data_IF_412102974104
#
_entry.id   IF_412102974104
#
_cell.length_a   1.000
_cell.length_b   1.000
_cell.length_c   1.000
_cell.angle_alpha   90.00
_cell.angle_beta   90.00
_cell.angle_gamma   90.00
#
_symmetry.space_group_name_H-M   'P 1'
#
loop_
_entity.id
_entity.type
_entity.pdbx_description
1 polymer ?
#
# COMPACT_ATOMS: atom_id res chain seq x y z
N UNK A 1 -9.68 44.22 50.41
CA UNK A 1 -10.61 43.40 50.00
C UNK A 1 -11.47 43.76 49.21
N UNK A 2 -11.24 42.94 48.52
CA UNK A 2 -12.37 43.07 47.03
C UNK A 2 -13.83 42.65 47.22
N UNK A 3 -14.32 43.42 47.04
CA UNK A 3 -16.57 42.65 47.54
C UNK A 3 -16.46 41.42 46.65
N UNK A 4 -16.84 40.21 47.08
CA UNK A 4 -17.22 39.17 46.43
C UNK A 4 -18.22 39.58 44.87
N UNK A 5 -18.20 39.12 43.90
CA UNK A 5 -18.69 39.58 42.47
C UNK A 5 -19.92 38.82 43.06
N UNK A 6 -21.57 39.95 42.18
CA UNK A 6 -22.54 39.83 42.55
C UNK A 6 -23.19 38.46 42.15
N UNK A 7 -22.51 37.34 41.42
CA UNK A 7 -21.97 36.19 40.82
C UNK A 7 -21.93 35.06 41.86
N UNK A 8 -20.83 35.45 42.79
CA UNK A 8 -20.42 34.55 43.78
C UNK A 8 -21.40 34.73 45.04
N UNK A 9 -21.98 35.98 45.23
CA UNK A 9 -23.25 35.90 45.71
C UNK A 9 -24.29 35.12 45.70
N UNK A 10 -24.92 34.84 44.50
CA UNK A 10 -26.25 33.93 44.30
C UNK A 10 -25.57 32.52 44.59
N UNK A 11 -24.36 32.40 43.56
CA UNK A 11 -24.12 30.90 44.40
C UNK A 11 -24.08 30.66 45.64
N UNK A 12 -23.53 31.38 46.61
CA UNK A 12 -23.21 30.99 47.73
C UNK A 12 -24.74 31.22 48.88
N UNK A 13 -25.58 32.30 48.25
CA UNK A 13 -27.45 32.04 48.47
C UNK A 13 -28.08 30.65 48.16
N UNK A 14 -27.59 30.25 47.41
CA UNK A 14 -28.10 28.95 47.01
C UNK A 14 -27.23 27.75 47.54
N UNK A 15 -26.21 27.66 47.68
CA UNK A 15 -25.76 27.02 48.39
C UNK A 15 -26.25 26.32 49.87
N UNK A 16 -26.83 27.66 50.33
CA UNK A 16 -27.02 27.98 51.82
C UNK A 16 -28.72 27.24 51.88
N UNK A 17 -29.32 27.74 51.18
CA UNK A 17 -30.81 27.21 50.44
C UNK A 17 -30.51 25.70 50.22
N UNK A 18 -29.54 25.44 49.87
CA UNK A 18 -29.65 23.77 49.51
C UNK A 18 -29.29 22.67 50.67
N UNK A 19 -28.35 23.83 51.40
CA UNK A 19 -27.89 23.09 52.77
C UNK A 19 -28.93 22.97 53.89
N UNK A 20 -29.89 24.27 53.97
CA UNK A 20 -30.94 24.52 54.61
C UNK A 20 -32.51 23.07 54.27
N UNK A 21 -32.34 22.53 53.28
CA UNK A 21 -33.22 21.45 53.03
C UNK A 21 -33.05 20.38 53.60
N UNK A 22 -34.33 19.92 54.15
CA UNK A 22 -34.18 18.60 55.12
C UNK A 22 -33.65 17.09 54.88
N UNK A 23 -33.11 17.01 53.23
CA UNK A 23 -32.10 16.40 52.91
C UNK A 23 -30.66 16.52 53.04
N UNK A 24 -30.46 17.94 52.54
CA UNK A 24 -29.25 18.51 52.59
C UNK A 24 -28.57 18.42 51.52
N UNK A 25 -28.60 18.75 50.57
CA UNK A 25 -28.16 18.28 49.05
C UNK A 25 -26.67 19.27 49.63
N UNK A 26 -25.49 18.40 49.05
CA UNK A 26 -24.45 19.22 48.08
C UNK A 26 -24.55 19.99 47.15
N UNK A 27 -23.46 20.69 46.43
CA UNK A 27 -23.98 21.52 45.00
C UNK A 27 -23.22 19.91 43.91
N UNK A 28 -22.73 18.79 44.40
CA UNK A 28 -22.13 17.52 43.68
C UNK A 28 -23.17 16.49 43.45
N UNK A 29 -24.16 16.66 44.50
CA UNK A 29 -25.83 15.55 44.86
C UNK A 29 -26.82 16.27 44.02
N UNK A 30 -26.81 17.75 43.98
CA UNK A 30 -27.67 18.16 43.41
C UNK A 30 -27.65 17.96 41.66
N UNK A 31 -26.31 18.13 41.17
CA UNK A 31 -26.01 18.29 40.07
C UNK A 31 -26.42 16.61 38.85
N UNK A 32 -25.68 15.53 40.36
CA UNK A 32 -25.93 14.28 40.26
C UNK A 32 -27.45 14.36 40.07
N UNK A 33 -28.35 14.70 41.10
CA UNK A 33 -29.81 13.87 41.09
C UNK A 33 -30.72 14.93 39.63
N UNK A 34 -29.96 16.43 39.73
CA UNK A 34 -30.81 16.24 38.48
C UNK A 34 -30.63 16.17 37.28
N UNK A 35 -29.30 15.64 36.80
CA UNK A 35 -29.01 15.07 35.48
C UNK A 35 -30.37 13.51 35.66
N UNK A 36 -29.88 13.11 36.53
CA UNK A 36 -30.98 11.45 36.60
C UNK A 36 -32.26 11.45 36.88
N UNK A 37 -33.04 12.56 37.36
CA UNK A 37 -34.52 12.74 38.18
C UNK A 37 -35.12 12.53 37.00
N UNK A 38 -36.42 11.24 37.26
CA UNK A 38 -37.39 11.24 35.76
C UNK A 38 -38.46 12.06 36.14
N UNK A 39 -38.29 13.06 36.81
CA UNK A 39 -39.67 13.85 37.25
C UNK A 39 -39.72 14.87 35.66
N UNK A 40 -40.86 15.19 35.79
CA UNK A 40 -40.86 15.65 34.26
C UNK A 40 -40.70 17.35 33.51
N UNK A 41 -41.07 18.08 34.81
CA UNK A 41 -40.50 19.77 35.33
C UNK A 41 -38.88 19.54 34.98
N UNK A 42 -37.94 18.75 36.21
CA UNK A 42 -36.74 18.71 35.97
C UNK A 42 -35.70 18.33 34.72
N UNK A 43 -37.02 17.33 34.11
CA UNK A 43 -37.03 16.72 32.79
C UNK A 43 -36.59 17.93 31.67
N UNK A 44 -37.64 18.95 31.61
CA UNK A 44 -38.01 19.95 31.08
C UNK A 44 -37.04 21.15 30.86
N UNK A 45 -36.20 21.14 32.49
CA UNK A 45 -35.11 21.86 32.60
C UNK A 45 -33.85 21.57 31.63
N UNK A 46 -34.10 20.10 31.77
CA UNK A 46 -32.58 20.23 31.20
C UNK A 46 -32.59 19.11 29.88
N UNK A 47 -33.87 19.28 29.03
CA UNK A 47 -34.05 18.98 27.94
C UNK A 47 -33.41 19.62 26.19
N UNK A 48 -32.53 20.81 26.55
CA UNK A 48 -31.56 21.29 25.79
C UNK A 48 -30.36 20.72 26.60
N UNK A 49 -29.84 20.20 27.13
CA UNK A 49 -28.45 19.23 27.20
C UNK A 49 -28.07 18.09 26.36
N UNK A 50 -28.57 17.79 25.70
CA UNK A 50 -28.32 16.15 24.85
C UNK A 50 -28.70 17.01 22.77
N UNK A 51 -29.42 18.15 23.12
CA UNK A 51 -30.06 18.38 21.72
C UNK A 51 -28.46 19.46 21.06
N UNK A 52 -28.96 19.82 19.49
CA UNK A 52 -28.30 20.78 18.95
C UNK A 52 -28.52 22.23 19.53
N UNK A 53 -28.89 22.68 19.85
CA UNK A 53 -29.28 23.55 20.24
C UNK A 53 -28.25 23.91 22.19
N UNK A 54 -27.90 22.86 22.80
CA UNK A 54 -27.41 22.72 23.73
C UNK A 54 -26.20 22.22 24.29
N UNK A 55 -25.88 21.36 23.59
CA UNK A 55 -24.81 20.31 23.68
C UNK A 55 -23.42 21.06 24.03
N UNK A 56 -23.22 21.72 22.68
CA UNK A 56 -22.30 22.95 22.94
C UNK A 56 -21.47 23.56 24.38
N UNK A 57 -22.57 23.97 24.86
CA UNK A 57 -22.75 24.54 26.36
C UNK A 57 -22.63 23.32 27.70
N UNK A 58 -23.16 21.83 27.08
CA UNK A 58 -23.43 20.93 28.17
C UNK A 58 -21.66 20.52 28.07
N UNK A 59 -21.06 20.17 26.63
CA UNK A 59 -19.75 19.90 26.67
C UNK A 59 -18.96 20.70 27.49
N UNK A 60 -18.54 22.04 27.08
CA UNK A 60 -17.95 23.08 27.64
C UNK A 60 -18.49 22.94 29.36
N UNK A 61 -19.64 22.70 30.27
CA UNK A 61 -19.49 22.62 31.09
C UNK A 61 -18.54 21.37 31.70
N UNK A 62 -18.34 20.09 31.19
CA UNK A 62 -17.43 19.01 31.11
C UNK A 62 -16.49 19.20 31.17
N UNK A 63 -15.74 20.02 30.15
CA UNK A 63 -14.44 20.32 30.46
C UNK A 63 -14.15 21.31 31.49
N UNK A 64 -14.59 22.43 31.93
CA UNK A 64 -14.73 22.90 33.18
C UNK A 64 -14.69 22.23 34.21
N UNK A 65 -15.77 21.62 34.25
CA UNK A 65 -15.34 19.99 35.07
C UNK A 65 -14.14 19.04 35.57
N UNK A 66 -13.90 19.20 34.33
CA UNK A 66 -12.58 18.32 34.06
C UNK A 66 -11.28 19.66 34.45
N UNK A 67 -11.31 20.30 34.01
CA UNK A 67 -10.03 21.30 34.54
C UNK A 67 -10.33 21.85 35.96
N UNK A 68 -11.29 21.72 36.62
CA UNK A 68 -11.21 21.77 37.97
C UNK A 68 -10.59 20.38 38.73
N UNK A 69 -11.14 19.23 38.29
CA UNK A 69 -10.37 18.25 38.66
C UNK A 69 -8.90 17.95 38.47
N UNK A 70 -8.10 18.18 37.48
CA UNK A 70 -7.43 18.52 36.73
C UNK A 70 -6.29 19.05 37.27
N UNK A 71 -6.97 20.18 38.75
CA UNK A 71 -5.79 20.74 39.35
C UNK A 71 -5.05 19.91 40.34
N UNK A 72 -5.27 18.90 40.74
CA UNK A 72 -4.58 18.02 41.82
C UNK A 72 -3.85 17.10 41.19
N UNK A 73 -3.14 16.24 41.25
CA UNK A 73 -2.39 15.00 40.94
C UNK A 73 -3.19 13.72 40.99
N UNK A 74 -4.40 13.69 41.99
CA UNK A 74 -5.19 12.39 41.99
C UNK A 74 -6.15 12.75 41.04
N UNK A 75 -6.31 14.24 40.80
CA UNK A 75 -7.62 14.46 40.26
C UNK A 75 -7.11 14.21 38.72
N UNK A 76 -6.03 14.52 38.25
CA UNK A 76 -5.06 14.10 37.00
C UNK A 76 -5.39 12.84 36.71
N UNK A 77 -4.93 11.63 37.48
CA UNK A 77 -4.98 10.50 37.20
C UNK A 77 -6.67 10.12 37.32
N UNK A 78 -7.46 10.48 38.12
CA UNK A 78 -8.61 9.94 37.67
C UNK A 78 -9.59 10.11 36.62
N UNK A 79 -9.56 11.80 35.82
CA UNK A 79 -10.00 12.19 34.63
C UNK A 79 -9.94 11.58 33.76
N UNK A 80 -8.12 10.58 33.99
CA UNK A 80 -7.32 10.34 32.45
C UNK A 80 -8.09 8.86 32.57
N UNK A 81 -8.55 8.59 33.69
CA UNK A 81 -9.25 7.09 33.72
C UNK A 81 -10.51 6.98 33.38
N UNK A 82 -11.57 8.15 33.65
CA UNK A 82 -12.41 8.53 33.30
C UNK A 82 -12.30 8.58 31.53
N UNK A 83 -11.46 9.38 30.81
CA UNK A 83 -11.67 9.16 29.16
C UNK A 83 -11.51 7.84 28.93
N UNK A 84 -10.14 7.62 29.82
CA UNK A 84 -10.22 5.95 29.02
C UNK A 84 -10.98 5.32 28.77
N UNK A 85 -11.62 5.19 29.98
CA UNK A 85 -12.96 4.34 30.43
C UNK A 85 -14.57 4.54 28.83
N UNK A 86 -14.18 6.15 28.70
CA UNK A 86 -15.36 6.53 27.43
C UNK A 86 -14.32 5.46 26.22
N UNK A 87 -13.29 6.22 25.68
CA UNK A 87 -12.69 5.94 24.42
C UNK A 87 -12.56 4.29 24.71
N UNK A 88 -12.30 3.70 25.63
CA UNK A 88 -12.39 1.92 25.02
C UNK A 88 -14.10 1.62 24.88
N UNK A 89 -15.46 2.39 25.26
CA UNK A 89 -16.21 1.72 25.29
C UNK A 89 -17.33 2.02 23.16
N UNK A 90 -16.52 3.27 23.04
CA UNK A 90 -16.12 3.63 21.85
C UNK A 90 -15.80 3.10 20.71
N UNK A 91 -14.15 2.46 20.91
CA UNK A 91 -13.46 1.63 20.22
C UNK A 91 -14.27 0.37 20.36
N UNK A 92 -14.57 0.17 21.38
CA UNK A 92 -15.48 -1.62 21.22
C UNK A 92 -16.91 -1.57 20.24
N UNK A 93 -17.40 -0.75 19.82
CA UNK A 93 -18.35 -0.50 19.12
C UNK A 93 -18.17 -0.24 17.53
N UNK A 94 -16.81 0.01 17.60
CA UNK A 94 -16.38 0.45 16.25
C UNK A 94 -16.55 -1.23 15.91
N UNK A 95 -17.25 -1.77 14.78
CA UNK A 95 -17.22 -3.29 14.58
C UNK A 95 -17.23 -3.42 12.90
N UNK A 96 -16.26 -3.59 12.26
CA UNK A 96 -15.91 -3.77 10.66
C UNK A 96 -17.18 -4.95 10.29
N UNK A 97 -17.26 -4.77 9.24
CA UNK A 97 -18.61 -5.59 8.17
C UNK A 97 -17.98 -7.41 8.81
N UNK A 98 -18.79 -7.78 9.36
CA UNK A 98 -18.48 -9.74 9.59
C UNK A 98 -18.91 -10.47 8.45
N UNK A 99 -18.54 -11.24 7.95
CA UNK A 99 -18.59 -11.75 6.91
C UNK A 99 -17.80 -12.21 5.54
N UNK A 100 -18.01 -13.12 4.27
CA UNK A 100 -16.78 -12.91 3.76
C UNK A 100 -16.94 -11.65 2.72
N UNK A 101 -16.03 -11.15 2.27
CA UNK A 101 -15.94 -10.75 1.26
C UNK A 101 -16.62 -10.48 0.24
N UNK A 102 -17.40 -9.26 -0.54
CA UNK A 102 -17.15 -8.40 -0.55
C UNK A 102 -18.39 -7.74 0.77
N UNK A 103 -19.20 -8.36 1.30
CA UNK A 103 -20.15 -7.94 2.70
C UNK A 103 -19.64 -7.78 4.06
N UNK A 104 -18.69 -8.59 3.55
CA UNK A 104 -17.93 -8.28 5.27
C UNK A 104 -15.75 -8.53 5.05
N UNK A 105 -15.76 -8.36 5.94
CA UNK A 105 -13.95 -8.37 5.63
C UNK A 105 -12.94 -9.78 5.65
N UNK A 106 -13.70 -11.03 5.41
CA UNK A 106 -12.72 -12.49 5.38
C UNK A 106 -12.81 -12.66 3.58
N UNK A 107 -11.50 -12.69 4.09
CA UNK A 107 -10.91 -13.09 2.18
C UNK A 107 -10.60 -14.47 2.75
N UNK A 108 -10.89 -15.78 2.23
CA UNK A 108 -10.83 -17.16 2.03
C UNK A 108 -9.35 -17.22 1.39
N UNK A 109 -8.71 -17.45 1.57
CA UNK A 109 -7.41 -18.16 1.17
C UNK A 109 -7.49 -19.07 -0.03
N UNK A 110 -8.63 -20.08 0.26
CA UNK A 110 -9.24 -21.09 -1.21
C UNK A 110 -10.07 -20.34 -1.94
N UNK A 111 -10.86 -19.13 -2.13
CA UNK A 111 -11.07 -18.64 -3.38
C UNK A 111 -10.37 -16.98 -3.20
N UNK A 112 -9.13 -16.86 -3.23
CA UNK A 112 -8.25 -15.77 -3.62
C UNK A 112 -8.00 -15.63 -4.93
N UNK A 113 -8.10 -14.51 -5.69
CA UNK A 113 -7.57 -14.81 -7.05
C UNK A 113 -6.46 -13.39 -7.10
N UNK A 114 -5.88 -13.74 -8.49
CA UNK A 114 -4.76 -12.30 -8.80
C UNK A 114 -4.65 -11.63 -8.32
N UNK A 115 -6.11 -10.55 -8.58
CA UNK A 115 -6.78 -9.29 -8.58
C UNK A 115 -6.67 -8.71 -7.14
N UNK A 116 -7.13 -9.77 -5.52
CA UNK A 116 -6.61 -9.33 -4.96
C UNK A 116 -5.80 -8.89 -4.40
N UNK A 117 -4.48 -8.64 -5.33
CA UNK A 117 -2.71 -8.10 -4.88
C UNK A 117 -2.40 -6.69 -5.65
N UNK A 118 -3.49 -6.49 -6.33
CA UNK A 118 -3.49 -5.13 -7.47
C UNK A 118 -3.48 -4.27 -5.94
N UNK A 119 -2.73 -3.00 -6.40
CA UNK A 119 -2.94 -1.96 -5.55
C UNK A 119 -4.14 -1.21 -5.15
N UNK A 120 -4.86 -0.76 -6.03
CA UNK A 120 -6.11 -0.64 -6.03
C UNK A 120 -7.25 -1.14 -5.04
N UNK A 121 -7.10 -2.47 -4.96
CA UNK A 121 -7.77 -3.50 -4.09
C UNK A 121 -7.50 -3.15 -2.50
N UNK A 122 -6.05 -3.53 -2.19
CA UNK A 122 -5.53 -3.10 -0.92
C UNK A 122 -5.95 -1.65 -0.54
N UNK A 123 -5.88 -0.90 -1.33
CA UNK A 123 -6.25 0.40 -0.56
C UNK A 123 -8.34 0.73 -0.76
N UNK A 124 -8.72 0.19 -1.41
CA UNK A 124 -9.78 -0.13 -1.58
C UNK A 124 -10.41 -0.51 -0.13
N UNK A 125 -10.05 -2.03 0.75
CA UNK A 125 -9.73 -2.39 1.52
C UNK A 125 -9.62 -1.44 2.53
N UNK A 126 -8.32 -1.01 2.37
CA UNK A 126 -8.01 0.18 3.63
C UNK A 126 -9.16 0.95 4.22
N UNK A 127 -9.55 1.53 2.74
CA UNK A 127 -10.62 2.91 2.99
C UNK A 127 -11.56 2.24 3.44
N UNK A 128 -12.18 1.35 3.22
CA UNK A 128 -13.49 0.47 3.51
C UNK A 128 -13.29 0.41 5.00
N UNK A 129 -12.19 -0.56 5.99
CA UNK A 129 -12.24 -0.75 6.41
C UNK A 129 -11.70 0.44 7.89
N UNK A 130 -11.56 1.70 7.66
CA UNK A 130 -10.88 3.23 7.84
C UNK A 130 -12.31 3.86 8.69
N UNK A 131 -13.34 3.32 7.18
CA UNK A 131 -14.61 3.95 7.63
C UNK A 131 -15.41 3.02 8.43
N UNK A 132 -15.52 2.15 8.75
CA UNK A 132 -15.85 1.58 9.96
C UNK A 132 -15.05 1.68 11.03
N UNK A 133 -14.37 2.20 10.99
CA UNK A 133 -13.18 2.56 12.42
C UNK A 133 -12.74 4.02 12.88
N UNK A 134 -13.77 4.84 12.38
CA UNK A 134 -13.68 6.40 12.38
C UNK A 134 -12.96 6.79 13.86
N UNK A 135 -13.69 6.38 14.63
CA UNK A 135 -13.24 6.70 16.00
C UNK A 135 -11.72 6.69 16.52
N UNK A 136 -10.85 5.29 16.22
CA UNK A 136 -9.47 4.63 16.39
C UNK A 136 -9.02 5.63 15.35
N UNK A 137 -8.68 5.68 13.89
CA UNK A 137 -8.40 6.49 12.60
C UNK A 137 -8.52 7.80 13.14
N UNK A 138 -9.31 8.59 13.10
CA UNK A 138 -9.68 9.83 13.96
C UNK A 138 -8.34 10.29 14.83
N UNK A 139 -8.44 9.17 15.78
CA UNK A 139 -7.48 9.11 17.24
C UNK A 139 -6.34 8.93 17.02
N UNK A 140 -5.76 8.21 15.68
CA UNK A 140 -4.33 8.08 15.53
C UNK A 140 -3.98 8.96 15.10
N UNK A 141 -4.97 9.60 13.66
CA UNK A 141 -4.65 10.70 12.96
C UNK A 141 -3.91 12.05 14.02
N UNK A 142 -4.70 12.23 15.05
CA UNK A 142 -4.18 13.32 15.68
C UNK A 142 -3.13 13.09 16.56
N UNK A 143 -3.50 11.92 16.48
CA UNK A 143 -1.87 11.39 17.09
C UNK A 143 -0.50 12.10 16.23
N UNK A 144 -0.48 11.24 14.77
CA UNK A 144 0.71 11.31 14.16
C UNK A 144 0.57 12.96 13.60
N UNK A 145 0.00 14.01 13.93
CA UNK A 145 -0.43 14.90 13.24
C UNK A 145 -0.05 14.72 11.64
N UNK A 146 -1.21 14.44 11.21
CA UNK A 146 -1.65 13.95 9.92
C UNK A 146 -2.60 15.14 9.67
N UNK A 147 -2.38 15.76 8.63
CA UNK A 147 -3.29 16.76 8.46
C UNK A 147 -4.31 16.32 7.03
N UNK A 148 -6.54 16.69 7.88
CA UNK A 148 -7.09 15.63 6.81
C UNK A 148 -6.59 15.98 5.41
N UNK A 149 -5.72 16.63 4.63
CA UNK A 149 -5.50 16.75 3.54
C UNK A 149 -4.80 15.51 2.36
N UNK A 150 -4.83 14.50 3.54
CA UNK A 150 -3.75 13.20 3.19
C UNK A 150 -5.00 12.36 3.22
N UNK A 151 -6.08 12.29 3.40
CA UNK A 151 -7.19 11.44 2.79
C UNK A 151 -7.55 11.38 1.52
N UNK A 152 -7.05 10.10 0.65
CA UNK A 152 -7.28 10.40 -0.97
C UNK A 152 -9.17 10.37 -1.05
N UNK A 153 -9.66 11.49 -0.77
CA UNK A 153 -10.92 12.03 -1.30
C UNK A 153 -11.04 12.10 -2.94
N UNK A 154 -11.82 11.20 -3.15
CA UNK A 154 -12.06 11.39 -4.78
C UNK A 154 -10.95 11.09 -5.88
N UNK A 155 -12.06 10.42 -6.93
CA UNK A 155 -10.30 10.50 -8.21
C UNK A 155 -10.49 12.01 -9.00
N UNK A 156 -9.74 12.20 -8.95
CA UNK A 156 -10.13 13.16 -9.84
C UNK A 156 -8.49 12.99 -10.86
N UNK A 157 -9.14 13.13 -12.61
CA UNK A 157 -8.63 12.78 -14.01
C UNK A 157 -6.93 12.94 -13.54
N UNK A 158 -5.83 12.81 -14.12
CA UNK A 158 -4.23 12.51 -14.31
C UNK A 158 -4.17 14.26 -14.49
N UNK A 159 -3.40 15.12 -13.65
CA UNK A 159 -3.15 16.10 -14.04
C UNK A 159 -1.40 16.02 -14.06
N UNK A 160 -1.01 16.42 -15.10
CA UNK A 160 0.18 16.34 -15.84
C UNK A 160 1.21 16.70 -15.13
N UNK A 161 2.13 15.95 -15.22
CA UNK A 161 3.67 16.63 -14.80
C UNK A 161 4.08 17.87 -14.78
N UNK A 162 4.35 18.23 -13.15
CA UNK A 162 5.28 19.42 -12.75
C UNK A 162 5.30 19.59 -11.25
N UNK A 163 5.87 18.86 -10.79
CA UNK A 163 6.67 19.85 -9.38
C UNK A 163 7.17 19.25 -8.78
N UNK A 164 9.10 19.39 -8.74
CA UNK A 164 9.99 19.29 -7.92
C UNK A 164 10.08 18.69 -6.32
N UNK A 165 10.35 17.63 -6.46
CA UNK A 165 11.11 17.06 -5.21
C UNK A 165 11.99 16.60 -5.37
N UNK A 166 12.29 17.16 -3.94
CA UNK A 166 13.75 17.46 -3.24
C UNK A 166 14.70 16.05 -2.86
N UNK A 167 15.65 15.94 -3.95
CA UNK A 167 16.65 14.80 -3.89
C UNK A 167 16.66 14.33 -2.68
N UNK A 168 16.37 13.50 -1.72
CA UNK A 168 16.95 12.33 -1.15
C UNK A 168 17.94 11.74 -1.57
N UNK A 169 19.27 12.49 -0.61
CA UNK A 169 20.78 11.40 -0.63
C UNK A 169 20.39 10.66 -0.40
N UNK A 170 20.87 9.56 -1.74
CA UNK A 170 20.93 7.77 -1.62
C UNK A 170 22.04 7.35 -1.36
N UNK A 171 23.07 8.35 -1.22
CA UNK A 171 24.72 8.07 -0.85
C UNK A 171 25.27 7.07 -0.25
N UNK A 172 24.18 6.39 0.99
CA UNK A 172 24.22 5.42 1.97
C UNK A 172 23.20 4.27 2.04
N UNK A 173 22.66 3.93 0.55
CA UNK A 173 21.71 2.81 0.23
C UNK A 173 22.12 1.89 -0.13
N UNK A 174 22.58 0.83 -0.06
CA UNK A 174 23.51 -0.47 -1.17
C UNK A 174 22.80 0.08 -2.36
N UNK A 175 23.23 -0.13 -3.61
CA UNK A 175 22.53 -0.38 -4.76
C UNK A 175 21.37 -0.88 -5.50
N UNK A 176 21.55 -2.05 -4.55
CA UNK A 176 20.72 -3.55 -4.69
C UNK A 176 19.53 -3.41 -3.85
N UNK A 177 19.31 -2.32 -2.65
CA UNK A 177 18.17 -1.82 -2.06
C UNK A 177 17.12 -0.72 -2.68
N UNK A 178 18.12 0.13 -3.46
CA UNK A 178 17.13 0.80 -4.32
C UNK A 178 16.40 1.08 -5.20
N UNK A 179 15.87 -0.21 -5.60
CA UNK A 179 15.02 -0.87 -6.02
C UNK A 179 13.78 -1.88 -5.78
N UNK A 180 13.90 -1.82 -4.70
CA UNK A 180 13.03 -1.88 -3.29
C UNK A 180 12.40 -1.17 -2.90
N UNK A 181 12.85 0.27 -3.00
CA UNK A 181 12.04 1.52 -2.81
C UNK A 181 10.54 1.61 -3.36
N UNK A 182 9.38 1.34 -2.71
CA UNK A 182 8.35 1.42 -2.93
C UNK A 182 7.79 2.63 -3.55
N UNK A 183 7.37 2.75 -4.60
CA UNK A 183 6.50 3.55 -5.65
C UNK A 183 5.56 4.59 -4.83
N UNK A 184 4.69 4.35 -3.84
CA UNK A 184 4.12 4.58 -3.03
C UNK A 184 4.54 6.00 -2.19
N UNK A 185 5.74 6.51 -2.70
CA UNK A 185 6.13 8.36 -2.03
C UNK A 185 4.68 9.53 -2.37
N UNK A 186 3.73 8.89 -3.19
CA UNK A 186 2.69 9.81 -2.99
C UNK A 186 1.53 10.13 -1.78
N UNK A 187 1.33 8.40 -1.24
CA UNK A 187 0.18 8.61 -0.28
C UNK A 187 1.12 8.93 1.23
N UNK A 188 1.21 10.08 2.11
CA UNK A 188 1.99 10.48 3.47
C UNK A 188 2.33 8.93 4.03
N UNK A 189 3.44 8.45 3.82
CA UNK A 189 4.00 7.31 5.31
C UNK A 189 3.31 7.44 6.36
N UNK A 190 2.06 8.49 7.15
CA UNK A 190 1.67 7.94 8.20
C UNK A 190 0.61 7.65 7.73
N UNK A 191 -0.28 7.92 6.21
CA UNK A 191 -1.66 6.91 6.00
C UNK A 191 -1.33 5.69 6.10
N UNK A 192 -0.32 4.52 5.76
CA UNK A 192 -0.08 3.71 5.77
C UNK A 192 0.02 3.14 7.07
N UNK A 193 0.80 4.10 7.65
CA UNK A 193 1.20 3.03 9.12
C UNK A 193 -0.50 3.32 10.06
N UNK A 194 -1.39 4.65 9.56
CA UNK A 194 -2.85 4.32 10.21
C UNK A 194 -3.63 3.32 9.68
N UNK A 195 -3.40 2.55 8.63
CA UNK A 195 -4.43 1.87 7.96
C UNK A 195 -3.49 0.81 8.20
N UNK A 196 -2.49 0.35 8.36
CA UNK A 196 -1.83 -0.65 9.24
C UNK A 196 -2.27 -0.94 10.54
N UNK A 197 -2.39 -0.27 11.35
CA UNK A 197 -2.57 -0.35 12.83
C UNK A 197 -3.90 -0.52 13.31
N UNK A 198 -5.16 0.14 12.22
CA UNK A 198 -6.76 -0.05 12.08
C UNK A 198 -6.76 -1.83 11.83
N UNK A 199 -6.23 -2.03 10.57
CA UNK A 199 -5.94 -3.87 10.43
C UNK A 199 -5.67 -4.46 11.34
N UNK A 200 -4.72 -4.24 12.18
CA UNK A 200 -3.98 -5.25 13.07
C UNK A 200 -5.28 -5.22 14.23
N UNK A 201 -6.08 -3.95 14.60
CA UNK A 201 -6.55 -4.39 15.65
C UNK A 201 -8.02 -4.86 15.14
N UNK A 202 -8.51 -4.70 14.14
CA UNK A 202 -9.31 -5.36 13.28
C UNK A 202 -9.32 -6.38 13.49
N UNK A 203 -8.14 -7.46 13.23
CA UNK A 203 -7.85 -8.70 12.94
C UNK A 203 -7.51 -8.98 14.35
N UNK A 204 -7.14 -8.50 15.10
CA UNK A 204 -6.93 -8.70 16.52
C UNK A 204 -8.23 -9.23 17.62
N UNK A 205 -9.17 -8.23 17.24
CA UNK A 205 -10.74 -8.31 17.70
C UNK A 205 -11.57 -9.43 16.57
N UNK A 206 -11.52 -9.57 15.68
CA UNK A 206 -11.94 -10.30 15.35
C UNK A 206 -10.73 -10.91 13.87
N UNK A 207 -10.26 -11.93 13.87
CA UNK A 207 -9.61 -12.64 12.63
C UNK A 207 -10.30 -12.90 11.36
N UNK A 208 -11.41 -12.62 11.14
CA UNK A 208 -11.89 -12.48 9.99
C UNK A 208 -12.11 -11.22 9.13
N UNK A 209 -11.16 -10.51 9.80
CA UNK A 209 -10.79 -8.79 9.28
C UNK A 209 -9.66 -9.45 8.79
N UNK A 210 -9.28 -10.08 7.49
CA UNK A 210 -7.92 -10.31 7.54
C UNK A 210 -7.17 -10.50 6.07
N UNK A 211 -7.83 -9.34 5.44
CA UNK A 211 -7.56 -8.35 3.86
C UNK A 211 -5.68 -8.27 3.65
N UNK A 212 -5.20 -7.08 4.64
CA UNK A 212 -4.24 -6.96 5.16
C UNK A 212 -3.17 -7.96 5.27
N UNK A 213 -3.82 -9.26 6.31
CA UNK A 213 -2.94 -10.18 6.98
C UNK A 213 -2.38 -11.27 5.93
N UNK A 214 -3.51 -11.11 4.92
CA UNK A 214 -3.34 -12.23 3.63
C UNK A 214 -2.84 -11.86 3.24
N UNK A 215 -2.39 -10.43 2.29
CA UNK A 215 -1.55 -9.75 1.44
C UNK A 215 0.13 -9.77 2.05
N UNK A 216 0.06 -9.60 3.10
CA UNK A 216 1.78 -9.57 3.90
C UNK A 216 1.61 -10.96 4.22
N UNK A 217 0.90 -11.42 4.21
CA UNK A 217 1.73 -12.99 4.77
C UNK A 217 2.04 -13.47 3.34
N UNK A 218 1.25 -13.48 1.68
CA UNK A 218 1.95 -13.98 1.26
C UNK A 218 2.77 -13.63 0.64
N UNK A 219 2.96 -11.98 0.56
CA UNK A 219 4.63 -11.15 0.19
C UNK A 219 5.68 -11.74 1.17
N UNK A 220 5.27 -11.50 2.17
CA UNK A 220 6.68 -11.84 3.05
C UNK A 220 7.24 -13.41 3.01
N UNK A 221 6.34 -14.29 2.79
CA UNK A 221 6.38 -15.67 2.35
C UNK A 221 7.28 -15.37 0.84
N UNK A 222 6.68 -14.60 0.11
CA UNK A 222 7.90 -15.16 -1.31
C UNK A 222 9.13 -14.16 -0.83
N UNK A 223 8.66 -13.66 -0.30
CA UNK A 223 10.32 -12.73 0.13
C UNK A 223 11.11 -13.50 1.21
N UNK A 224 10.83 -14.91 1.12
CA UNK A 224 11.75 -15.78 2.00
C UNK A 224 11.95 -15.86 3.50
N UNK A 225 10.71 -14.98 4.02
CA UNK A 225 10.77 -14.86 5.90
C UNK A 225 10.84 -16.80 6.36
N UNK A 226 11.63 -16.33 7.36
CA UNK A 226 11.54 -17.77 8.07
C UNK A 226 10.32 -18.08 8.92
N UNK A 227 9.96 -19.26 9.56
CA UNK A 227 8.67 -19.58 10.09
C UNK A 227 8.37 -18.68 11.12
N UNK A 228 9.76 -19.10 11.76
CA UNK A 228 9.50 -17.56 12.91
C UNK A 228 8.95 -16.51 12.98
N UNK A 229 9.53 -15.89 11.78
CA UNK A 229 9.25 -14.53 11.52
C UNK A 229 7.86 -14.53 11.32
N UNK A 230 7.65 -15.47 10.39
CA UNK A 230 5.79 -15.33 10.04
C UNK A 230 5.35 -15.77 11.23
N UNK A 231 5.14 -16.37 11.96
CA UNK A 231 4.41 -16.64 13.26
C UNK A 231 4.52 -15.53 14.49
N UNK A 232 5.46 -15.19 14.38
CA UNK A 232 5.92 -13.77 14.85
C UNK A 232 4.80 -12.93 14.41
N UNK A 233 4.84 -12.40 13.31
CA UNK A 233 4.20 -11.39 12.71
C UNK A 233 2.87 -11.60 12.76
N UNK A 234 2.24 -12.84 12.42
CA UNK A 234 0.65 -13.80 12.46
C UNK A 234 0.41 -13.13 14.18
N UNK A 235 1.55 -13.60 15.00
CA UNK A 235 1.05 -13.39 16.52
C UNK A 235 0.24 -12.23 16.85
N UNK A 236 1.40 -11.00 16.21
CA UNK A 236 0.52 -9.62 16.33
C UNK A 236 0.47 -8.90 15.50
N UNK A 237 -0.49 -9.79 14.77
CA UNK A 237 -1.88 -9.25 13.70
C UNK A 237 -1.13 -8.63 12.75
N UNK A 238 0.07 -8.53 12.24
CA UNK A 238 0.70 -7.93 10.62
C UNK A 238 0.79 -9.06 9.51
N UNK A 239 0.41 -10.47 9.69
CA UNK A 239 0.14 -11.49 8.57
C UNK A 239 -0.70 -12.16 9.26
N UNK A 240 -1.16 -13.04 8.14
CA UNK A 240 -1.97 -14.73 8.33
C UNK A 240 -0.95 -15.66 8.78
N UNK A 241 -1.40 -17.53 9.03
CA UNK A 241 -0.71 -18.01 9.23
C UNK A 241 0.16 -18.67 8.11
N UNK A 242 1.30 -19.12 8.47
CA UNK A 242 2.36 -20.23 7.18
C UNK A 242 0.72 -20.93 6.53
N UNK A 243 -0.22 -21.34 7.11
CA UNK A 243 -0.79 -22.65 6.40
C UNK A 243 -1.56 -22.07 5.49
N UNK A 244 -2.30 -20.65 6.21
CA UNK A 244 -3.00 -19.53 5.07
C UNK A 244 -2.44 -19.55 4.63
N UNK A 245 -1.51 -18.86 4.37
CA UNK A 245 -0.39 -18.69 3.01
C UNK A 245 0.06 -19.69 1.95
N UNK A 246 0.10 -21.01 2.36
CA UNK A 246 0.26 -21.91 1.22
C UNK A 246 -1.01 -22.53 1.00
N UNK A 247 -2.03 -22.43 1.88
CA UNK A 247 -3.74 -22.50 0.81
C UNK A 247 -3.71 -21.33 0.30
N UNK A 248 -3.10 -19.69 0.04
CA UNK A 248 -3.45 -19.48 -1.10
C UNK A 248 -2.88 -19.58 -1.97
N UNK A 249 -1.54 -19.93 -2.24
CA UNK A 249 -0.71 -20.37 -2.87
C UNK A 249 -0.86 -20.91 -3.75
N UNK A 250 -1.47 -22.43 -3.31
CA UNK A 250 -2.56 -23.47 -4.18
C UNK A 250 -3.29 -22.52 -5.30
N UNK A 251 -3.98 -22.25 -4.32
CA UNK A 251 -5.30 -21.72 -5.11
C UNK A 251 -4.76 -20.67 -6.22
N UNK A 252 -3.98 -19.76 -5.99
CA UNK A 252 -3.00 -18.64 -7.03
C UNK A 252 -2.39 -19.45 -7.86
N UNK A 253 -1.97 -21.02 -7.68
CA UNK A 253 -1.22 -21.94 -8.76
C UNK A 253 -2.53 -22.48 -9.45
N UNK A 254 -3.53 -22.80 -9.19
CA UNK A 254 -4.52 -23.36 -9.75
C UNK A 254 -5.27 -22.51 -11.13
N UNK A 255 -5.42 -21.07 -10.07
CA UNK A 255 -6.12 -20.20 -11.22
C UNK A 255 -5.03 -20.03 -12.25
N UNK A 256 -3.72 -19.98 -12.06
CA UNK A 256 -2.35 -19.49 -13.15
C UNK A 256 -2.22 -20.97 -14.01
N UNK A 257 -2.67 -21.76 -13.68
CA UNK A 257 -2.43 -23.68 -14.76
C UNK A 257 -3.48 -23.14 -15.28
N UNK A 258 -4.99 -22.50 -14.78
CA UNK A 258 -6.79 -22.56 -15.53
C UNK A 258 -6.13 -21.07 -17.01
N UNK A 259 -5.68 -20.16 -16.15
CA UNK A 259 -5.01 -19.35 -17.11
C UNK A 259 -4.46 -19.81 -18.59
N UNK A 260 -2.71 -20.12 -17.95
CA UNK A 260 -2.09 -21.03 -18.66
C UNK A 260 -2.62 -21.86 -19.78
N UNK A 261 -4.03 -22.44 -19.49
CA UNK A 261 -4.34 -23.75 -20.91
C UNK A 261 -5.28 -22.63 -21.84
N UNK A 262 -6.15 -21.49 -21.21
CA UNK A 262 -6.81 -20.47 -21.50
C UNK A 262 -5.86 -20.07 -23.08
N UNK A 263 -5.28 -19.39 -22.27
CA UNK A 263 -3.81 -18.80 -23.16
C UNK A 263 -3.07 -19.77 -24.47
N UNK A 264 -3.01 -20.91 -23.90
CA UNK A 264 -2.35 -21.68 -24.85
C UNK A 264 -3.67 -22.29 -25.70
N UNK A 265 -4.86 -22.64 -25.37
CA UNK A 265 -5.50 -22.96 -26.48
C UNK A 265 -6.17 -21.66 -27.33
N UNK A 266 -5.92 -20.70 -27.30
CA UNK A 266 -6.31 -19.38 -27.96
C UNK A 266 -5.32 -19.92 -29.67
N UNK A 267 -6.35 -20.17 -30.09
CA UNK A 267 -5.76 -20.17 -32.12
C UNK A 267 -5.81 -18.80 -32.46
N UNK A 268 -6.36 -17.85 -32.53
CA UNK A 268 -7.27 -17.04 -32.78
C UNK A 268 -5.56 -16.08 -33.56
N UNK A 269 -5.05 -16.09 -32.38
CA UNK A 269 -3.48 -14.80 -32.73
C UNK A 269 -3.05 -15.33 -33.84
N UNK A 270 -2.39 -14.48 -34.78
CA UNK A 270 -1.45 -14.05 -35.55
C UNK A 270 0.05 -14.80 -35.63
N UNK A 271 0.60 -14.96 -34.24
CA UNK A 271 1.64 -15.22 -33.44
C UNK A 271 1.06 -15.98 -32.33
N UNK A 272 1.54 -17.05 -32.47
CA UNK A 272 1.11 -18.11 -31.23
C UNK A 272 2.36 -17.64 -30.28
N UNK A 273 1.35 -17.74 -28.62
CA UNK A 273 2.13 -17.58 -27.52
C UNK A 273 3.70 -18.31 -27.48
N UNK A 274 5.00 -17.88 -27.25
CA UNK A 274 6.13 -18.66 -27.54
C UNK A 274 6.35 -18.79 -25.80
N UNK A 275 7.27 -20.26 -25.94
CA UNK A 275 7.34 -21.07 -24.41
C UNK A 275 8.69 -20.46 -24.63
N UNK A 276 9.40 -19.60 -23.80
CA UNK A 276 10.70 -19.23 -23.14
C UNK A 276 11.25 -20.88 -22.24
N UNK A 277 12.21 -21.26 -22.33
CA UNK A 277 12.92 -22.27 -21.46
C UNK A 277 14.03 -21.85 -21.25
N UNK A 278 14.40 -21.15 -19.85
CA UNK A 278 16.17 -20.29 -19.63
C UNK A 278 16.30 -21.14 -18.12
N UNK A 279 17.64 -21.38 -18.22
CA UNK A 279 18.46 -21.61 -16.92
C UNK A 279 18.51 -20.20 -16.13
N UNK A 280 17.08 -19.98 -14.75
CA UNK A 280 17.14 -18.77 -14.48
C UNK A 280 18.08 -19.33 -12.89
N UNK A 281 19.41 -19.02 -13.03
CA UNK A 281 20.47 -19.15 -11.64
C UNK A 281 19.55 -17.84 -10.53
N UNK A 282 19.00 -18.32 -9.69
CA UNK A 282 18.70 -17.43 -8.23
C UNK A 282 19.63 -17.63 -6.91
N UNK A 283 20.33 -16.95 -6.97
CA UNK A 283 21.28 -16.45 -5.50
C UNK A 283 20.74 -16.26 -4.40
N UNK A 284 20.60 -17.12 -3.29
CA UNK A 284 20.22 -16.49 -2.64
C UNK A 284 21.71 -16.04 -1.21
N UNK A 285 21.82 -15.11 -1.31
CA UNK A 285 22.66 -14.12 -0.48
C UNK A 285 22.32 -14.36 0.93
N UNK A 286 23.17 -14.69 1.67
CA UNK A 286 23.51 -14.36 3.19
C UNK A 286 24.15 -13.63 3.70
N UNK A 287 23.31 -12.62 4.38
CA UNK A 287 24.59 -11.54 4.49
C UNK A 287 25.18 -11.40 6.36
N UNK A 288 25.26 -12.48 6.51
CA UNK A 288 26.13 -13.42 7.24
C UNK A 288 26.39 -14.80 7.33
N UNK A 289 27.59 -14.71 6.95
CA UNK A 289 27.79 -16.32 6.65
C UNK A 289 28.15 -17.26 8.10
N UNK A 290 27.88 -18.25 8.19
CA UNK A 290 28.00 -18.93 9.21
C UNK A 290 28.06 -20.77 8.66
N UNK A 291 28.73 -21.51 9.72
CA UNK A 291 28.34 -22.84 9.50
C UNK A 291 27.35 -23.70 9.69
N UNK A 292 26.72 -23.96 7.87
CA UNK A 292 25.45 -24.35 7.24
C UNK A 292 24.73 -23.15 6.98
N UNK A 293 24.84 -21.99 7.01
CA UNK A 293 24.16 -20.62 6.30
C UNK A 293 25.29 -20.20 5.38
N UNK A 294 25.45 -20.18 4.42
CA UNK A 294 25.80 -19.86 2.74
C UNK A 294 25.62 -19.29 2.02
N UNK A 295 26.27 -18.36 1.57
CA UNK A 295 25.22 -18.29 -0.27
C UNK A 295 25.22 -19.37 -0.75
N UNK A 296 23.93 -19.64 -1.35
CA UNK A 296 23.57 -20.72 -2.28
C UNK A 296 22.61 -20.39 -3.84
N UNK A 297 23.81 -20.83 -4.88
CA UNK A 297 23.18 -20.24 -5.99
C UNK A 297 21.73 -21.42 -6.12
N UNK A 298 20.55 -21.37 -6.45
CA UNK A 298 19.67 -21.91 -6.91
C UNK A 298 19.87 -21.86 -8.41
N UNK A 299 19.95 -22.97 -8.85
CA UNK A 299 20.54 -23.40 -10.45
C UNK A 299 18.78 -24.12 -10.51
N UNK A 300 18.00 -24.01 -11.34
CA UNK A 300 16.68 -24.38 -12.22
C UNK A 300 16.98 -23.79 -13.19
N UNK A 301 15.72 -25.18 -14.06
CA UNK A 301 15.18 -24.75 -15.48
C UNK A 301 13.89 -23.80 -15.17
N UNK A 302 13.58 -22.66 -15.46
CA UNK A 302 12.43 -22.05 -15.51
C UNK A 302 12.06 -22.10 -16.99
N UNK A 303 10.44 -22.20 -16.55
CA UNK A 303 9.61 -21.81 -18.53
C UNK A 303 9.16 -20.42 -18.18
N UNK A 304 8.63 -19.86 -18.97
CA UNK A 304 7.65 -19.05 -19.23
C UNK A 304 7.11 -18.37 -20.33
N UNK A 305 5.84 -18.64 -20.62
CA UNK A 305 5.34 -18.23 -21.62
C UNK A 305 5.15 -16.59 -21.76
N UNK A 306 5.63 -16.47 -23.46
CA UNK A 306 5.98 -14.51 -23.62
C UNK A 306 4.59 -14.64 -24.59
N UNK A 307 3.91 -13.77 -24.26
CA UNK A 307 2.97 -13.50 -25.11
C UNK A 307 2.89 -11.94 -25.80
N UNK A 308 3.03 -11.82 -27.65
CA UNK A 308 3.98 -10.60 -28.00
C UNK A 308 2.67 -9.89 -28.19
N UNK A 309 3.20 -8.57 -27.91
CA UNK A 309 2.65 -7.13 -27.44
C UNK A 309 1.23 -6.79 -28.82
N UNK A 310 -0.10 -6.66 -28.51
CA UNK A 310 -1.16 -6.44 -29.34
C UNK A 310 -0.78 -5.48 -30.51
N UNK A 311 -0.34 -4.58 -29.70
CA UNK A 311 0.55 -3.01 -30.19
C UNK A 311 1.41 -3.47 -31.72
N UNK A 312 1.70 -4.11 -31.24
CA UNK A 312 3.47 -4.65 -32.43
C UNK A 312 2.73 -5.59 -33.30
N UNK A 313 1.61 -6.51 -32.87
CA UNK A 313 1.17 -7.54 -33.47
C UNK A 313 0.11 -6.48 -34.59
N UNK A 314 -0.42 -5.65 -34.24
CA UNK A 314 -1.26 -4.99 -34.89
C UNK A 314 -0.40 -4.00 -36.35
N UNK A 315 1.00 -3.96 -36.10
CA UNK A 315 1.59 -3.08 -37.16
C UNK A 315 2.09 -4.55 -38.55
N UNK A 316 1.59 -5.39 -37.58
CA UNK A 316 2.62 -6.65 -39.27
C UNK A 316 1.70 -6.86 -40.26
N UNK A 317 2.53 -7.24 -41.25
CA UNK A 317 1.51 -7.47 -42.69
C UNK A 317 1.09 -9.32 -42.51
N UNK A 318 0.16 -9.85 -42.14
CA UNK A 318 -0.07 -11.10 -42.76
C UNK A 318 0.41 -11.62 -43.05
N UNK A 319 0.23 -11.24 -44.55
CA UNK A 319 1.00 -11.79 -46.14
C UNK A 319 2.66 -12.05 -45.67
N UNK A 320 3.24 -11.33 -45.23
CA UNK A 320 5.15 -11.68 -44.99
C UNK A 320 4.97 -12.25 -43.61
N UNK A 321 4.10 -12.52 -43.02
CA UNK A 321 4.13 -13.82 -41.64
C UNK A 321 4.34 -15.35 -42.16
N UNK A 322 4.57 -15.77 -43.51
CA UNK A 322 3.80 -17.44 -44.05
C UNK A 322 4.97 -17.61 -44.58
N UNK A 323 5.07 -19.47 -44.52
CA UNK A 323 6.24 -20.21 -45.03
C UNK A 323 6.40 -19.78 -45.85
N UNK A 324 5.47 -19.35 -47.20
CA UNK A 324 5.81 -19.10 -48.37
C UNK A 324 6.64 -17.96 -48.24
N UNK A 325 6.25 -16.71 -47.70
CA UNK A 325 7.36 -15.37 -47.65
C UNK A 325 8.74 -15.65 -47.56
N UNK A 326 8.46 -16.16 -45.89
CA UNK A 326 9.92 -16.98 -45.63
C UNK A 326 10.79 -17.31 -46.78
N UNK A 327 10.94 -18.76 -47.14
CA UNK A 327 11.18 -19.10 -48.68
C UNK A 327 11.42 -18.32 -49.54
N UNK A 328 10.80 -17.37 -50.19
CA UNK A 328 11.16 -16.12 -50.99
C UNK A 328 12.02 -15.26 -50.42
N UNK A 329 12.03 -15.37 -49.37
CA UNK A 329 12.99 -14.01 -48.41
C UNK A 329 14.46 -14.66 -48.64
N UNK A 330 14.47 -15.82 -47.78
CA UNK A 330 15.94 -16.80 -47.71
C UNK A 330 16.34 -17.06 -49.43
N UNK A 331 15.61 -16.90 -50.22
CA UNK A 331 15.99 -17.56 -51.72
C UNK A 331 16.90 -16.18 -52.66
N UNK A 332 16.37 -14.99 -52.15
CA UNK A 332 16.99 -13.97 -52.34
C UNK A 332 18.29 -13.63 -51.51
N UNK A 333 18.34 -14.57 -50.33
CA UNK A 333 20.19 -14.04 -49.72
C UNK A 333 20.76 -14.86 -49.90
N UNK A 334 20.54 -16.18 -50.90
CA UNK A 334 21.55 -16.81 -51.62
C UNK A 334 22.51 -15.97 -52.80
N UNK A 335 21.39 -15.24 -53.10
CA UNK A 335 22.21 -13.99 -54.39
C UNK A 335 22.47 -12.81 -53.96
N UNK A 336 22.47 -12.44 -53.00
CA UNK A 336 22.78 -11.51 -51.63
C UNK A 336 24.40 -11.05 -51.98
N UNK A 337 24.49 -9.76 -52.34
CA UNK A 337 26.33 -10.02 -52.12
C UNK A 337 26.58 -8.27 -50.95
N UNK A 338 27.22 -9.28 -49.74
CA UNK A 338 27.91 -8.97 -48.72
C UNK A 338 28.83 -7.55 -48.62
N UNK A 339 28.45 -6.21 -48.65
CA UNK A 339 29.28 -5.19 -49.15
C UNK A 339 30.03 -4.67 -47.29
N UNK A 340 30.65 -4.28 -47.14
CA UNK A 340 31.27 -3.78 -45.60
C UNK A 340 30.38 -2.53 -45.67
N UNK A 341 29.93 -1.63 -46.47
CA UNK A 341 29.33 -0.41 -46.26
C UNK A 341 27.21 -1.01 -45.61
N UNK A 342 26.89 -2.10 -45.75
CA UNK A 342 25.85 -2.88 -45.69
C UNK A 342 25.56 -2.29 -43.53
N UNK A 343 26.78 -2.39 -43.17
CA UNK A 343 27.81 -2.25 -41.77
C UNK A 343 28.07 -1.50 -41.33
N UNK A 344 28.07 -0.06 -42.16
CA UNK A 344 28.26 1.17 -41.79
C UNK A 344 27.38 1.61 -41.13
N UNK A 345 27.13 3.20 -40.48
CA UNK A 345 25.85 4.01 -40.18
C UNK A 345 25.98 4.46 -41.96
N UNK A 346 24.76 4.84 -41.79
CA UNK A 346 23.68 5.80 -42.96
C UNK A 346 24.43 7.19 -42.14
N UNK A 347 24.61 8.05 -43.57
CA UNK A 347 24.69 9.66 -43.28
C UNK A 347 23.95 9.89 -42.01
N UNK A 348 22.23 9.47 -41.87
CA UNK A 348 20.97 10.00 -41.40
C UNK A 348 21.78 8.98 -39.76
N UNK A 349 22.31 8.12 -39.42
CA UNK A 349 22.23 7.66 -38.39
C UNK A 349 23.64 8.14 -37.52
N UNK A 350 24.57 8.77 -38.25
CA UNK A 350 25.67 9.50 -38.01
C UNK A 350 25.57 10.36 -37.35
N UNK A 351 24.27 11.39 -38.70
CA UNK A 351 24.08 12.93 -37.69
C UNK A 351 23.35 12.22 -36.97
N UNK A 352 22.03 12.07 -36.41
CA UNK A 352 21.84 11.35 -35.34
C UNK A 352 22.70 11.01 -33.98
N UNK A 353 24.08 10.27 -34.43
CA UNK A 353 24.61 10.29 -33.13
C UNK A 353 25.06 11.28 -32.72
N UNK A 354 25.87 12.06 -33.59
CA UNK A 354 26.41 13.54 -33.30
C UNK A 354 25.44 14.13 -32.54
N UNK A 355 24.06 14.34 -32.58
CA UNK A 355 23.00 15.00 -31.78
C UNK A 355 23.13 14.83 -30.83
N UNK A 356 23.10 13.15 -30.29
CA UNK A 356 23.34 12.73 -29.19
C UNK A 356 24.11 13.13 -28.12
N UNK A 357 25.65 12.46 -28.99
CA UNK A 357 26.74 13.24 -28.10
C UNK A 357 26.74 14.55 -27.49
N UNK A 358 26.13 15.50 -28.71
CA UNK A 358 26.47 17.31 -28.19
C UNK A 358 25.38 17.43 -27.53
N UNK A 359 23.90 16.66 -27.26
CA UNK A 359 22.98 17.02 -25.90
C UNK A 359 23.46 16.55 -24.61
N UNK A 360 24.47 15.54 -24.89
CA UNK A 360 24.96 14.85 -23.23
C UNK A 360 26.20 16.05 -23.18
N UNK A 361 26.85 15.68 -24.19
CA UNK A 361 28.17 16.98 -23.29
C UNK A 361 27.65 18.47 -23.45
N UNK A 362 26.34 18.74 -23.79
CA UNK A 362 25.65 19.98 -23.57
C UNK A 362 25.39 20.14 -22.17
N UNK A 363 24.15 18.79 -21.97
CA UNK A 363 23.88 18.57 -20.29
C UNK A 363 25.07 18.61 -19.51
N UNK A 364 25.98 18.32 -19.43
CA UNK A 364 27.22 18.02 -18.30
C UNK A 364 27.88 19.69 -18.40
N UNK A 365 27.86 20.33 -19.97
CA UNK A 365 28.95 21.69 -19.56
C UNK A 365 27.43 23.00 -18.48
N UNK A 366 26.18 23.01 -19.16
CA UNK A 366 25.24 23.33 -18.61
C UNK A 366 25.45 22.99 -17.27
N UNK A 367 25.20 21.45 -16.25
CA UNK A 367 25.02 21.91 -14.94
C UNK A 367 26.75 21.57 -14.05
N UNK A 368 27.56 21.57 -14.63
CA UNK A 368 28.64 21.88 -13.84
C UNK A 368 29.70 22.67 -14.45
N UNK A 369 30.08 23.58 -15.71
CA UNK A 369 30.81 24.72 -16.07
C UNK A 369 29.97 25.87 -16.27
N UNK A 370 29.22 26.24 -17.63
CA UNK A 370 29.08 27.43 -17.53
C UNK A 370 27.31 27.46 -17.89
N UNK A 371 26.52 28.44 -17.65
CA UNK A 371 25.10 28.78 -17.95
C UNK A 371 25.22 29.36 -19.45
N UNK A 372 24.27 29.32 -20.06
CA UNK A 372 23.54 29.85 -21.82
C UNK A 372 23.43 31.47 -21.50
N UNK A 373 24.22 32.15 -22.40
CA UNK A 373 23.91 33.80 -22.47
C UNK A 373 22.73 33.89 -23.96
N UNK A 374 22.74 32.97 -24.45
CA UNK A 374 21.29 32.94 -24.99
C UNK A 374 20.58 31.97 -25.48
N UNK A 375 18.87 31.59 -24.90
CA UNK A 375 18.32 30.58 -25.14
C UNK A 375 18.33 30.06 -26.66
N UNK A 376 18.48 31.15 -27.33
CA UNK A 376 17.75 30.98 -29.01
C UNK A 376 19.06 30.12 -29.59
N UNK A 377 20.21 29.78 -29.15
CA UNK A 377 21.14 29.60 -29.69
C UNK A 377 22.05 27.94 -29.23
N UNK A 378 21.29 27.73 -28.18
CA UNK A 378 21.37 26.77 -27.08
C UNK A 378 21.04 25.19 -27.83
N UNK A 379 22.56 24.28 -27.82
CA UNK A 379 22.17 22.83 -28.06
C UNK A 379 20.89 22.14 -26.85
N UNK A 380 20.21 21.54 -27.34
CA UNK A 380 19.56 20.82 -26.50
C UNK A 380 20.21 19.78 -25.48
N UNK A 381 19.51 19.82 -24.42
CA UNK A 381 20.49 19.40 -23.48
C UNK A 381 20.17 17.34 -22.97
N UNK A 382 18.59 17.31 -24.04
CA UNK A 382 18.24 16.50 -24.15
C UNK A 382 18.51 15.16 -25.48
N UNK A 383 18.95 14.42 -25.22
CA UNK A 383 19.32 13.41 -26.62
C UNK A 383 18.12 13.60 -27.38
N UNK A 384 17.88 13.09 -28.55
CA UNK A 384 16.66 12.75 -29.75
C UNK A 384 16.08 11.50 -28.95
N UNK A 385 15.09 10.97 -29.09
CA UNK A 385 14.30 10.21 -28.98
C UNK A 385 14.98 8.80 -30.16
N UNK A 386 15.63 8.01 -29.71
CA UNK A 386 15.92 6.63 -29.76
C UNK A 386 14.61 5.79 -30.42
N UNK A 387 14.07 4.76 -31.57
CA UNK A 387 12.95 3.80 -31.45
C UNK A 387 12.95 3.70 -30.09
N UNK A 388 11.75 4.21 -29.65
CA UNK A 388 11.30 4.02 -28.63
C UNK A 388 10.29 2.23 -28.20
N UNK A 389 11.46 1.65 -27.91
CA UNK A 389 10.83 0.30 -27.91
C UNK A 389 10.04 0.49 -26.46
N UNK A 390 8.45 -0.12 -26.39
CA UNK A 390 7.80 0.18 -25.38
C UNK A 390 8.35 0.08 -24.13
N UNK A 391 8.05 1.01 -22.71
CA UNK A 391 8.52 0.65 -21.64
C UNK A 391 7.48 -0.15 -21.25
N UNK A 392 6.82 -0.54 -21.79
CA UNK A 392 5.51 -1.53 -20.95
C UNK A 392 5.89 -2.60 -20.28
N UNK A 393 5.71 -3.56 -19.43
CA UNK A 393 6.11 -5.12 -18.94
C UNK A 393 5.30 -5.79 -19.96
N UNK A 394 6.46 -6.92 -20.24
CA UNK A 394 5.80 -7.82 -21.06
C UNK A 394 4.92 -8.73 -19.96
N UNK A 395 3.86 -9.20 -20.84
CA UNK A 395 2.88 -9.95 -20.10
C UNK A 395 3.40 -11.81 -20.38
N UNK A 396 4.28 -12.16 -19.15
CA UNK A 396 5.13 -12.95 -19.09
C UNK A 396 3.92 -14.26 -17.89
N UNK A 397 4.07 -15.31 -18.67
CA UNK A 397 3.27 -16.19 -17.19
C UNK A 397 4.50 -17.30 -17.26
N UNK A 398 4.63 -17.46 -15.72
CA UNK A 398 5.67 -18.85 -15.16
C UNK A 398 4.91 -19.83 -15.46
N UNK A 399 5.79 -20.93 -16.35
CA UNK A 399 5.64 -22.34 -16.16
C UNK A 399 6.26 -22.95 -15.17
N UNK A 400 5.33 -23.65 -14.47
CA UNK A 400 6.29 -24.77 -13.21
C UNK A 400 6.63 -25.74 -13.96
N UNK A 401 8.14 -26.16 -14.36
CA UNK A 401 8.55 -26.82 -15.14
C UNK A 401 9.58 -27.84 -14.39
N UNK A 402 9.63 -27.63 -12.67
CA UNK A 402 10.08 -28.98 -11.82
C UNK A 402 9.24 -28.68 -10.49
N UNK A 403 9.42 -30.03 -10.21
CA UNK A 403 9.03 -30.09 -8.53
C UNK A 403 10.28 -29.99 -7.51
N UNK A 404 11.36 -30.05 -7.80
CA UNK A 404 12.23 -30.42 -6.86
C UNK A 404 13.48 -29.17 -7.85
N UNK A 405 14.38 -28.76 -6.65
CA UNK A 405 15.80 -28.03 -7.74
C UNK A 405 16.86 -29.26 -8.02
N UNK A 406 17.44 -28.91 -9.05
CA UNK A 406 18.46 -29.87 -9.73
C UNK A 406 19.41 -29.87 -8.59
N UNK A 407 19.74 -29.22 -7.73
CA UNK A 407 20.77 -29.60 -6.84
C UNK A 407 20.14 -30.53 -5.42
N UNK A 408 19.31 -31.09 -5.56
CA UNK A 408 18.49 -31.86 -4.64
C UNK A 408 18.54 -32.98 -5.30
N UNK A 409 18.78 -34.40 -4.08
CA UNK A 409 18.74 -35.76 -4.70
C UNK A 409 17.54 -36.25 -5.28
N UNK A 410 16.66 -35.56 -5.62
CA UNK A 410 15.14 -35.93 -5.48
C UNK A 410 15.07 -35.37 -7.17
N UNK A 411 15.59 -33.84 -7.47
CA UNK A 411 15.42 -33.51 -8.75
C UNK A 411 16.64 -34.10 -9.55
N UNK A 412 17.25 -34.96 -9.76
CA UNK A 412 18.94 -35.37 -10.30
C UNK A 412 17.97 -36.65 -10.79
N UNK A 413 17.16 -37.47 -9.66
CA UNK A 413 16.52 -38.45 -9.86
C UNK A 413 14.99 -38.47 -10.74
N UNK A 414 14.50 -37.30 -11.58
CA UNK A 414 13.71 -37.14 -12.39
C UNK A 414 14.22 -36.70 -13.55
N UNK A 415 15.32 -36.20 -13.49
CA UNK A 415 15.88 -36.24 -15.41
C UNK A 415 16.02 -37.76 -15.63
N UNK A 416 16.44 -38.88 -14.88
CA UNK A 416 17.03 -39.99 -14.87
C UNK A 416 15.81 -40.96 -15.34
N UNK A 417 14.42 -40.54 -15.24
CA UNK A 417 13.51 -41.49 -16.24
C UNK A 417 12.61 -40.53 -17.24
#
# INVERSE_FOLDING_TARGET
MQQPSVLDQNILGLCKQMNSLRTKLSPKEFIHAFVLSSDSDVAYLRRHWAQPKGISSTIELVDVIGHEIKKTEVGRAAWAKFVQKGAIKILQSEEPPQGNYPLGGFHSAMLVEPHFFLLEEKEAHSRHLVEHMPFLSHTLMGMLNVDDSSIPVEAEEPIGTADCIPELDTSNIPEDIADIVYEDLNNGHEGHCLNTICAMIAFACNCRNNGLQLHNAVRLFACGITEQVQEYMNYIGLSASRSTVIAALKTLAKVQAENLKRIMANTTTLIPPTICIDNIDMEERVHQSSIGNRTHTFRGTWGYLHLPDEKLIATLDPLELTLGAYHKAIEKVNSMELTPIMFLPTPAEEQFEIQVWKSQIAKVFRKQIAMSIDETLTIPTLPPDVELISHLAPEIHMLKLMDASDNSAKGICQVFQ
#
